data_IF_186754364317
#
_entry.id   IF_186754364317
#
_cell.length_a   1.000
_cell.length_b   1.000
_cell.length_c   1.000
_cell.angle_alpha   90.00
_cell.angle_beta   90.00
_cell.angle_gamma   90.00
#
_symmetry.space_group_name_H-M   'P 1'
#
loop_
_entity.id
_entity.type
_entity.pdbx_description
1 polymer ?
#
# COMPACT_ATOMS: atom_id res chain seq x y z
N UNK A 1 -1.39 22.40 -4.48
CA UNK A 1 -2.58 21.73 -4.24
C UNK A 1 -2.23 20.15 -3.21
N UNK A 2 -2.52 20.40 -2.55
CA UNK A 2 -2.31 19.27 -1.29
C UNK A 2 -3.37 18.37 -2.12
N UNK A 3 -2.69 16.39 -2.28
CA UNK A 3 -3.60 15.57 -2.98
C UNK A 3 -4.47 14.66 -1.92
N UNK A 4 -5.23 14.40 -2.64
CA UNK A 4 -6.08 13.29 -1.35
C UNK A 4 -5.14 12.11 -1.25
N UNK A 5 -5.03 12.11 0.31
CA UNK A 5 -3.88 11.04 1.18
C UNK A 5 -3.64 9.34 0.45
N UNK A 6 -2.83 9.33 0.63
CA UNK A 6 -2.21 7.92 -0.23
C UNK A 6 -1.49 7.06 0.44
N UNK A 7 -1.98 5.60 0.29
CA UNK A 7 -1.46 4.15 1.25
C UNK A 7 -1.02 3.60 -0.13
N UNK A 8 -0.15 3.17 -0.14
CA UNK A 8 0.92 1.86 -0.85
C UNK A 8 0.67 0.78 -0.23
N UNK A 9 0.13 -0.04 -0.67
CA UNK A 9 -0.36 -1.02 -0.25
C UNK A 9 0.09 -2.39 -1.00
N UNK A 10 0.52 -4.19 -0.15
CA UNK A 10 0.26 -5.10 -0.45
C UNK A 10 -0.36 -6.26 0.18
N UNK A 11 -1.28 -7.07 -0.81
CA UNK A 11 -1.43 -7.72 -0.12
C UNK A 11 -0.79 -9.12 0.17
N UNK A 12 0.55 -9.01 -0.47
CA UNK A 12 1.56 -9.74 0.30
C UNK A 12 2.14 -9.69 1.76
N UNK A 13 1.89 -8.53 1.96
CA UNK A 13 2.55 -8.06 3.13
C UNK A 13 2.01 -7.76 4.53
N UNK A 14 2.27 -8.41 5.46
CA UNK A 14 1.64 -8.23 6.85
C UNK A 14 1.62 -7.57 7.49
N UNK A 15 3.02 -6.50 6.91
CA UNK A 15 2.72 -5.02 7.53
C UNK A 15 1.66 -4.45 7.21
N UNK A 16 1.54 -4.38 5.55
CA UNK A 16 0.27 -3.45 5.30
C UNK A 16 -1.26 -4.09 5.72
N UNK A 17 -0.94 -5.41 6.14
CA UNK A 17 -2.62 -5.64 6.48
C UNK A 17 -2.54 -5.28 8.07
N UNK A 18 -1.60 -5.33 8.84
CA UNK A 18 -1.85 -5.03 10.23
C UNK A 18 -1.79 -3.45 10.69
N UNK A 19 -1.02 -2.62 9.09
CA UNK A 19 -1.05 -1.38 10.00
C UNK A 19 -2.70 -0.83 8.97
N UNK A 20 -2.87 -1.40 8.07
CA UNK A 20 -4.30 -1.11 7.25
C UNK A 20 -5.34 -1.31 8.33
N UNK A 21 -5.70 -2.44 8.76
CA UNK A 21 -6.51 -3.13 10.19
C UNK A 21 -6.34 -2.69 11.09
N UNK A 22 -5.44 -1.94 11.98
CA UNK A 22 -5.29 -1.08 12.97
C UNK A 22 -5.30 0.57 12.73
N UNK A 23 -5.52 1.06 11.53
CA UNK A 23 -6.00 2.29 11.04
C UNK A 23 -7.20 2.57 10.92
N UNK A 24 -8.19 1.76 10.51
CA UNK A 24 -9.59 1.20 9.95
C UNK A 24 -10.21 0.90 11.18
N UNK A 25 -9.97 0.36 11.93
CA UNK A 25 -10.72 0.01 13.33
C UNK A 25 -10.07 1.28 14.65
N UNK A 26 -9.42 2.10 14.47
CA UNK A 26 -8.98 3.12 15.45
C UNK A 26 -9.60 4.48 14.95
N UNK A 27 -9.45 5.06 13.36
CA UNK A 27 -9.99 6.17 12.80
C UNK A 27 -11.24 5.80 11.88
N UNK A 28 -11.98 6.43 12.52
CA UNK A 28 -13.38 6.86 11.77
C UNK A 28 -13.48 6.97 10.23
N UNK A 29 -14.01 6.35 8.96
CA UNK A 29 -13.99 6.87 7.89
C UNK A 29 -12.77 6.44 7.24
N UNK A 30 -11.36 5.66 7.68
CA UNK A 30 -10.17 6.02 7.25
C UNK A 30 -9.86 5.85 5.76
N UNK A 31 -10.85 4.31 5.91
CA UNK A 31 -10.60 3.92 4.44
C UNK A 31 -11.05 4.80 3.35
N UNK A 32 -12.28 5.77 3.83
CA UNK A 32 -12.37 7.05 2.37
C UNK A 32 -11.72 7.81 2.69
N UNK A 33 -10.98 8.04 3.35
CA UNK A 33 -9.55 9.66 3.72
C UNK A 33 -8.91 8.80 2.58
N UNK A 34 -8.21 7.76 2.19
CA UNK A 34 -6.99 7.24 1.85
C UNK A 34 -7.30 7.10 0.35
N UNK A 35 -6.64 7.33 -0.48
CA UNK A 35 -6.60 6.31 -2.13
C UNK A 35 -5.68 5.30 -1.76
N UNK A 36 -6.14 3.77 -2.03
CA UNK A 36 -5.43 2.41 -1.83
C UNK A 36 -5.08 2.38 -3.10
N UNK A 37 -3.73 2.24 -3.30
CA UNK A 37 -2.51 2.39 -4.10
C UNK A 37 -1.95 0.69 -4.40
N UNK A 38 -1.99 -0.02 -4.84
CA UNK A 38 -1.72 -1.79 -5.08
C UNK A 38 -0.35 -1.46 -4.98
N UNK A 39 0.87 -2.54 -4.46
CA UNK A 39 1.88 -2.27 -5.37
C UNK A 39 2.70 -3.83 -4.63
N UNK A 40 2.81 -4.25 -5.43
CA UNK A 40 3.18 -6.08 -5.96
C UNK A 40 4.51 -6.28 -7.17
N UNK A 41 5.48 -6.82 -7.07
CA UNK A 41 6.86 -7.28 -7.70
C UNK A 41 5.94 -7.56 -8.83
N UNK A 42 5.95 -7.41 -10.12
CA UNK A 42 5.22 -7.06 -11.22
C UNK A 42 5.80 -8.25 -12.38
N UNK A 43 4.56 -9.33 -12.54
CA UNK A 43 5.21 -10.12 -13.99
C UNK A 43 5.83 -9.17 -14.89
N UNK A 44 6.85 -10.00 -16.29
CA UNK A 44 7.44 -9.33 -17.19
C UNK A 44 6.05 -8.63 -18.10
N UNK A 45 4.76 -8.64 -17.87
CA UNK A 45 4.25 -7.99 -18.91
C UNK A 45 3.92 -6.85 -18.27
N UNK A 46 3.60 -6.61 -17.12
CA UNK A 46 3.65 -5.25 -16.35
C UNK A 46 4.89 -4.31 -16.26
N UNK A 47 5.67 -5.73 -16.12
CA UNK A 47 7.03 -4.84 -16.05
C UNK A 47 7.78 -4.38 -17.32
N UNK A 48 7.04 -4.94 -18.61
CA UNK A 48 7.77 -4.26 -19.90
C UNK A 48 6.81 -2.75 -19.81
N UNK A 49 5.78 -2.92 -19.61
CA UNK A 49 4.86 -1.17 -19.19
C UNK A 49 5.52 -0.40 -18.60
N UNK A 50 6.03 -1.08 -17.29
CA UNK A 50 6.78 0.04 -16.30
C UNK A 50 8.40 0.48 -17.32
N UNK A 51 8.81 -0.32 -17.85
CA UNK A 51 10.24 -0.15 -18.65
C UNK A 51 9.70 0.99 -19.98
N UNK A 52 8.71 0.73 -20.16
CA UNK A 52 8.46 1.79 -21.38
C UNK A 52 7.99 3.10 -21.35
N UNK A 53 7.39 3.31 -19.47
CA UNK A 53 7.32 4.53 -19.36
C UNK A 53 8.85 5.04 -18.39
N UNK A 54 9.93 4.52 -18.15
CA UNK A 54 11.34 4.88 -17.86
C UNK A 54 10.88 4.71 -15.55
N UNK A 55 10.13 4.07 -15.68
CA UNK A 55 9.52 3.87 -13.98
C UNK A 55 10.47 2.60 -13.52
N UNK A 56 10.76 2.47 -12.48
CA UNK A 56 11.68 1.78 -11.70
C UNK A 56 10.79 1.19 -10.52
N UNK A 57 11.05 -0.25 -10.30
CA UNK A 57 10.22 -1.15 -9.30
C UNK A 57 11.64 -0.88 -7.76
N UNK A 58 11.35 0.24 -6.91
CA UNK A 58 12.17 -0.10 -6.00
C UNK A 58 12.29 -1.14 -4.70
N UNK A 59 11.93 -2.28 -5.34
CA UNK A 59 11.85 -3.60 -4.15
C UNK A 59 13.05 -4.16 -4.34
N UNK A 60 13.67 -4.46 -2.82
CA UNK A 60 14.98 -5.68 -2.84
C UNK A 60 14.64 -6.58 -2.61
N UNK A 61 14.50 -7.95 -2.71
CA UNK A 61 14.76 -9.42 -2.40
C UNK A 61 15.38 -9.16 -0.86
N UNK A 62 14.92 -9.56 0.13
CA UNK A 62 15.36 -9.60 1.46
C UNK A 62 16.47 -11.57 1.62
N UNK A 63 17.17 -10.85 2.18
CA UNK A 63 18.36 -12.33 2.82
C UNK A 63 17.13 -13.19 3.12
N UNK A 64 17.70 -14.37 3.33
CA UNK A 64 17.10 -15.58 4.47
C UNK A 64 17.34 -15.06 5.92
N UNK A 65 18.56 -14.59 6.50
CA UNK A 65 18.45 -14.19 7.48
C UNK A 65 16.93 -12.67 7.88
N UNK A 66 17.11 -11.96 7.41
CA UNK A 66 16.21 -10.65 7.47
C UNK A 66 14.79 -11.80 7.42
N UNK A 67 14.70 -12.47 6.19
CA UNK A 67 13.29 -12.78 6.09
C UNK A 67 12.84 -13.41 7.63
N UNK A 68 13.38 -14.65 7.99
CA UNK A 68 13.40 -15.28 8.78
C UNK A 68 12.76 -14.50 10.26
N UNK A 69 13.78 -13.92 10.69
CA UNK A 69 13.29 -12.37 11.30
C UNK A 69 12.50 -11.66 11.47
N UNK A 70 11.80 -10.98 10.26
CA UNK A 70 10.04 -10.55 9.69
C UNK A 70 9.12 -11.62 10.00
N UNK A 71 9.42 -12.89 10.11
CA UNK A 71 8.50 -13.97 10.34
C UNK A 71 8.08 -14.14 11.24
N UNK A 72 9.12 -13.78 12.49
CA UNK A 72 8.87 -14.14 14.01
C UNK A 72 8.37 -12.53 14.41
N UNK A 73 8.59 -11.53 13.98
CA UNK A 73 8.22 -10.21 14.41
C UNK A 73 6.74 -9.86 13.65
N UNK A 74 6.47 -10.49 12.72
CA UNK A 74 5.07 -10.54 12.39
C UNK A 74 4.33 -11.18 13.73
N UNK A 75 4.81 -12.65 13.87
CA UNK A 75 3.68 -13.25 14.97
C UNK A 75 3.94 -12.60 16.05
N UNK A 76 4.85 -11.55 16.83
CA UNK A 76 4.61 -10.79 17.95
C UNK A 76 3.37 -9.71 17.74
N UNK A 77 3.48 -9.07 16.66
CA UNK A 77 2.77 -7.95 16.04
C UNK A 77 1.35 -8.45 16.15
N UNK A 78 1.32 -9.44 14.92
CA UNK A 78 0.03 -9.66 15.17
C UNK A 78 -0.72 -10.10 16.45
N UNK A 79 0.59 -11.05 17.26
CA UNK A 79 -0.06 -11.29 18.91
C UNK A 79 -0.80 -9.69 19.99
N UNK A 80 0.41 -9.02 19.88
CA UNK A 80 0.15 -7.49 20.64
C UNK A 80 -0.76 -6.81 20.08
N UNK A 81 -1.15 -7.24 18.49
CA UNK A 81 -2.65 -6.84 17.84
C UNK A 81 -4.15 -7.63 17.94
N UNK A 82 -3.83 -8.64 18.86
CA UNK A 82 -4.90 -9.63 19.34
C UNK A 82 -5.33 -10.10 17.73
N UNK A 83 -4.60 -10.00 16.82
CA UNK A 83 -5.30 -10.59 15.13
C UNK A 83 -4.74 -11.72 15.45
N UNK A 84 -5.48 -12.64 14.93
CA UNK A 84 -5.06 -14.44 14.27
C UNK A 84 -4.32 -14.54 13.35
N UNK A 85 -3.08 -14.74 13.43
CA UNK A 85 -2.45 -15.13 11.79
C UNK A 85 -2.04 -16.90 11.60
N UNK A 86 -2.63 -16.81 10.52
CA UNK A 86 -1.65 -18.35 10.28
C UNK A 86 -0.52 -18.13 8.77
N UNK A 87 0.07 -18.18 8.82
CA UNK A 87 1.11 -17.81 7.88
C UNK A 87 1.10 -18.65 6.86
N UNK A 88 0.99 -17.97 5.75
CA UNK A 88 0.61 -18.70 4.39
C UNK A 88 1.83 -18.78 3.57
N UNK A 89 2.16 -20.10 2.96
CA UNK A 89 3.28 -20.36 2.25
C UNK A 89 2.71 -20.38 0.51
N UNK A 90 3.42 -19.79 0.28
CA UNK A 90 3.49 -19.02 -1.56
C UNK A 90 4.31 -20.09 -2.13
N UNK A 91 3.73 -20.58 -3.31
CA UNK A 91 4.67 -21.28 -4.07
C UNK A 91 4.56 -20.77 -5.60
N UNK A 92 5.62 -20.51 -6.18
CA UNK A 92 5.93 -19.94 -7.44
C UNK A 92 5.05 -18.53 -7.46
N UNK A 93 5.46 -17.50 -6.22
CA UNK A 93 4.36 -16.38 -5.87
C UNK A 93 4.00 -15.61 -7.71
N UNK A 94 2.84 -15.69 -7.98
CA UNK A 94 2.20 -14.53 -8.78
C UNK A 94 1.07 -13.33 -8.01
N UNK A 95 1.40 -12.28 -8.28
CA UNK A 95 0.66 -10.82 -7.48
C UNK A 95 -0.76 -10.65 -8.36
N UNK A 96 -0.24 -10.75 -9.06
CA UNK A 96 -0.78 -10.03 -10.35
C UNK A 96 -2.58 -10.14 -10.07
N UNK A 97 -2.91 -11.49 -9.65
CA UNK A 97 -4.52 -12.13 -9.58
C UNK A 97 -4.97 -11.23 -8.62
N UNK A 98 -3.85 -10.74 -7.64
CA UNK A 98 -4.96 -10.11 -6.15
C UNK A 98 -4.51 -8.52 -6.38
N UNK A 99 -3.23 -8.36 -7.00
CA UNK A 99 -3.55 -6.32 -7.70
C UNK A 99 -4.30 -5.95 -8.65
N UNK A 100 -4.00 -6.88 -9.54
CA UNK A 100 -5.54 -6.31 -10.71
C UNK A 100 -6.90 -6.41 -10.65
N UNK A 101 -7.00 -7.68 -9.77
CA UNK A 101 -8.69 -8.09 -9.22
C UNK A 101 -8.88 -6.96 -8.41
N UNK A 102 -8.16 -5.94 -7.57
CA UNK A 102 -7.95 -5.31 -6.62
C UNK A 102 -8.50 -4.01 -7.19
N UNK A 103 -7.92 -3.81 -8.20
CA UNK A 103 -8.33 -2.79 -9.48
C UNK A 103 -9.82 -2.97 -9.94
N UNK A 104 -9.95 -4.12 -10.46
CA UNK A 104 -11.25 -4.70 -11.07
C UNK A 104 -12.23 -3.94 -10.13
N UNK A 105 -11.75 -4.69 -8.59
CA UNK A 105 -12.95 -4.41 -7.71
C UNK A 105 -13.17 -3.01 -7.79
N UNK A 106 -12.64 -2.02 -7.50
CA UNK A 106 -12.77 -0.53 -7.48
C UNK A 106 -13.38 -0.33 -8.89
N UNK A 107 -13.55 -0.34 -9.86
CA UNK A 107 -14.64 0.04 -11.18
C UNK A 107 -15.95 -0.83 -10.89
N UNK A 108 -15.82 -2.13 -10.00
CA UNK A 108 -17.48 -2.51 -9.45
C UNK A 108 -17.60 -1.81 -8.38
N UNK A 109 -17.07 -1.31 -8.00
CA UNK A 109 -17.57 -1.03 -6.77
C UNK A 109 -17.33 -1.79 -5.22
N UNK A 110 -16.93 -3.00 -5.54
CA UNK A 110 -16.87 -3.95 -4.67
C UNK A 110 -15.23 -4.22 -4.03
N UNK A 111 -14.76 -3.10 -4.23
CA UNK A 111 -12.99 -3.00 -3.60
C UNK A 111 -12.73 -3.37 -2.15
N UNK A 112 -13.46 -3.17 -1.32
CA UNK A 112 -13.70 -3.52 0.05
C UNK A 112 -13.95 -4.36 0.41
N UNK A 113 -14.73 -4.88 -0.30
CA UNK A 113 -15.29 -6.63 0.01
C UNK A 113 -14.45 -7.29 -0.34
N UNK A 114 -14.00 -6.88 -1.63
CA UNK A 114 -12.78 -7.80 -2.44
C UNK A 114 -11.44 -7.48 -1.66
N UNK A 115 -10.99 -6.86 -0.63
CA UNK A 115 -9.72 -6.18 0.04
C UNK A 115 -9.96 -7.21 1.07
N UNK A 116 -11.29 -7.11 2.31
CA UNK A 116 -11.31 -8.12 3.30
C UNK A 116 -11.15 -9.62 2.56
N UNK A 117 -11.92 -10.21 2.03
CA UNK A 117 -11.92 -11.49 1.48
C UNK A 117 -10.41 -12.11 1.28
N UNK A 118 -9.63 -10.97 0.07
CA UNK A 118 -7.97 -11.56 0.27
C UNK A 118 -7.44 -11.53 1.33
N UNK A 119 -7.56 -10.66 2.34
CA UNK A 119 -6.71 -10.46 3.20
C UNK A 119 -7.04 -11.85 4.50
N UNK A 120 -8.53 -11.94 4.48
CA UNK A 120 -9.05 -13.14 5.08
C UNK A 120 -8.43 -14.37 4.84
N UNK A 121 -8.49 -14.22 3.65
CA UNK A 121 -7.99 -16.02 2.54
C UNK A 121 -6.48 -15.75 2.96
N UNK A 122 -5.58 -14.66 2.91
CA UNK A 122 -4.31 -14.84 3.38
C UNK A 122 -3.89 -14.64 4.59
N UNK A 123 -4.01 -14.09 5.64
CA UNK A 123 -3.52 -13.96 6.87
C UNK A 123 -4.21 -14.78 8.01
N UNK A 124 -5.95 -15.28 7.68
CA UNK A 124 -6.24 -15.56 8.47
C UNK A 124 -6.62 -17.21 8.36
N UNK A 125 -6.88 -17.40 7.21
CA UNK A 125 -6.70 -18.49 6.83
C UNK A 125 -5.49 -19.79 6.19
N UNK A 126 -4.10 -18.59 6.08
CA UNK A 126 -3.06 -19.28 5.03
C UNK A 126 -2.98 -19.42 3.83
N UNK A 127 -3.99 -18.91 3.12
CA UNK A 127 -4.24 -19.55 1.59
C UNK A 127 -3.15 -18.35 0.68
N UNK A 128 -3.11 -19.52 -0.16
CA UNK A 128 -2.18 -18.87 -1.07
C UNK A 128 -2.94 -18.23 -2.32
N UNK A 129 -3.35 -16.79 -2.16
CA UNK A 129 -3.58 -16.00 -3.12
C UNK A 129 -2.54 -15.59 -4.79
N UNK A 130 -1.50 -16.49 -3.85
CA UNK A 130 -1.00 -16.06 -5.60
C UNK A 130 -1.62 -17.04 -6.75
N UNK A 131 -2.43 -18.53 -6.14
CA UNK A 131 -3.14 -19.07 -7.48
C UNK A 131 -4.62 -18.35 -7.55
N UNK A 132 -4.73 -18.05 -8.69
CA UNK A 132 -5.96 -17.14 -9.06
C UNK A 132 -7.17 -19.03 -9.18
N UNK A 133 -7.03 -19.60 -9.00
CA UNK A 133 -7.86 -20.81 -8.57
C UNK A 133 -8.39 -20.63 -6.39
N UNK A 134 -7.85 -20.21 -5.99
CA UNK A 134 -7.86 -20.29 -4.35
C UNK A 134 -8.64 -18.53 -4.39
N UNK A 135 -8.47 -17.30 -5.19
CA UNK A 135 -8.90 -16.22 -5.13
C UNK A 135 -10.48 -16.23 -6.03
N UNK A 136 -10.37 -17.41 -6.81
CA UNK A 136 -12.00 -17.18 -7.41
C UNK A 136 -13.11 -17.81 -6.39
N UNK A 137 -12.48 -19.26 -6.00
CA UNK A 137 -13.38 -19.70 -4.71
C UNK A 137 -13.57 -18.47 -3.60
N UNK A 138 -12.49 -18.21 -2.91
CA UNK A 138 -12.96 -17.06 -1.93
C UNK A 138 -13.61 -16.11 -2.38
N UNK A 139 -13.51 -15.76 -3.81
CA UNK A 139 -14.67 -14.33 -4.11
C UNK A 139 -16.06 -14.97 -4.01
N UNK A 140 -16.01 -16.10 -4.86
CA UNK A 140 -17.50 -17.01 -5.16
C UNK A 140 -18.18 -17.05 -3.68
N UNK A 141 -17.28 -17.63 -2.77
CA UNK A 141 -17.74 -18.22 -1.31
C UNK A 141 -18.52 -16.67 -1.00
N UNK A 142 -17.90 -15.77 -1.30
CA UNK A 142 -17.99 -14.11 -0.82
C UNK A 142 -19.20 -13.44 -1.03
N UNK A 143 -19.84 -14.06 -2.48
CA UNK A 143 -20.74 -13.54 -3.52
C UNK A 143 -20.15 -12.33 -4.25
N UNK A 144 -18.91 -12.20 -4.51
CA UNK A 144 -18.24 -11.15 -5.16
C UNK A 144 -17.90 -11.68 -6.74
N UNK A 145 -18.48 -11.17 -7.73
CA UNK A 145 -18.36 -11.61 -9.15
C UNK A 145 -16.83 -12.29 -9.31
N UNK A 146 -16.25 -13.20 -9.06
CA UNK A 146 -15.35 -13.55 -9.03
C UNK A 146 -14.42 -14.26 -10.44
N UNK A 147 -15.13 -14.25 -11.30
CA UNK A 147 -15.07 -14.63 -12.91
C UNK A 147 -14.41 -13.55 -13.14
N UNK A 148 -15.57 -12.22 -12.97
CA UNK A 148 -15.04 -10.75 -13.48
C UNK A 148 -13.59 -10.46 -12.97
N UNK A 149 -13.63 -10.72 -11.80
CA UNK A 149 -12.55 -10.42 -10.83
C UNK A 149 -10.70 -10.67 -10.92
N UNK A 150 -10.88 -12.36 -11.19
CA UNK A 150 -9.97 -12.77 -12.12
C UNK A 150 -9.58 -12.88 -13.84
N UNK A 151 -10.51 -12.20 -14.35
CA UNK A 151 -10.29 -11.99 -15.61
C UNK A 151 -9.77 -10.80 -16.17
N UNK A 152 -9.62 -9.84 -14.43
CA UNK A 152 -8.47 -8.95 -14.54
C UNK A 152 -7.25 -8.57 -15.26
N UNK A 153 -6.73 -9.91 -14.80
CA UNK A 153 -5.14 -10.19 -15.21
C UNK A 153 -5.18 -10.49 -16.96
N UNK A 154 -5.93 -10.50 -17.73
CA UNK A 154 -6.19 -10.58 -19.33
C UNK A 154 -6.06 -9.48 -19.51
N UNK A 155 -6.88 -8.28 -18.92
CA UNK A 155 -7.76 -6.96 -19.32
C UNK A 155 -6.60 -6.03 -19.47
N UNK A 156 -6.26 -5.62 -20.93
CA UNK A 156 -4.86 -4.41 -21.38
C UNK A 156 -5.51 -3.72 -20.53
N UNK A 157 -6.90 -3.08 -20.56
CA UNK A 157 -7.15 -1.75 -19.58
C UNK A 157 -6.68 -1.83 -18.33
N UNK A 158 -7.03 -2.74 -17.47
CA UNK A 158 -6.56 -3.31 -16.43
C UNK A 158 -5.15 -3.25 -16.16
N UNK A 159 -4.33 -3.62 -16.95
CA UNK A 159 -2.61 -3.65 -16.81
C UNK A 159 -2.10 -2.66 -16.55
N UNK A 160 -2.71 -1.50 -18.21
CA UNK A 160 -2.51 -0.51 -17.89
C UNK A 160 -2.76 0.52 -16.71
N UNK A 161 -3.66 0.28 -15.70
CA UNK A 161 -3.80 1.02 -14.82
C UNK A 161 -3.09 0.15 -13.48
N UNK A 162 -2.61 -0.87 -13.84
CA UNK A 162 -1.48 -1.65 -12.73
C UNK A 162 -0.11 -0.86 -13.37
N UNK A 163 -0.17 -0.44 -14.24
CA UNK A 163 1.48 -0.12 -14.38
C UNK A 163 0.96 1.51 -14.17
N UNK A 164 0.37 2.24 -14.59
CA UNK A 164 -0.36 3.29 -13.99
C UNK A 164 0.27 3.46 -11.93
N UNK A 165 -0.43 2.77 -11.26
CA UNK A 165 -0.25 2.27 -9.64
C UNK A 165 1.46 2.48 -9.71
N UNK A 166 1.98 1.63 -10.08
CA UNK A 166 3.41 1.07 -9.66
C UNK A 166 4.78 2.57 -10.36
N UNK A 167 3.82 3.10 -11.74
CA UNK A 167 4.62 4.55 -12.18
C UNK A 167 4.02 5.35 -10.67
N UNK A 168 3.26 5.39 -10.46
CA UNK A 168 2.61 6.77 -9.03
C UNK A 168 3.95 6.38 -7.92
N UNK A 169 3.60 4.86 -7.45
CA UNK A 169 4.63 4.16 -6.63
C UNK A 169 6.10 4.80 -6.89
N UNK A 170 7.07 4.43 -8.04
CA UNK A 170 7.71 5.35 -8.22
C UNK A 170 7.97 6.58 -8.21
N UNK A 171 7.09 7.22 -8.37
CA UNK A 171 7.28 9.00 -8.44
C UNK A 171 7.28 9.37 -7.01
N UNK A 172 6.13 8.67 -6.37
CA UNK A 172 6.31 9.15 -5.12
C UNK A 172 7.61 8.62 -4.04
N UNK A 173 8.50 8.07 -4.75
CA UNK A 173 9.55 7.36 -4.47
C UNK A 173 8.93 5.95 -3.27
N UNK A 174 8.51 4.78 -3.44
CA UNK A 174 8.16 4.04 -2.43
C UNK A 174 9.21 2.74 -2.99
N UNK A 175 9.86 3.01 -1.71
CA UNK A 175 10.52 1.48 -1.23
C UNK A 175 10.30 0.44 -0.84
N UNK A 176 8.86 0.68 -0.35
CA UNK A 176 8.55 -0.32 1.02
C UNK A 176 7.35 -0.26 1.02
N UNK A 177 6.47 -1.60 2.01
CA UNK A 177 4.85 -0.81 2.09
C UNK A 177 5.05 -1.64 3.36
N UNK A 178 3.54 -1.07 4.31
CA UNK A 178 2.75 -0.07 3.57
C UNK A 178 3.44 1.22 3.88
N UNK A 179 3.01 1.93 2.86
CA UNK A 179 4.00 4.04 3.04
C UNK A 179 2.52 4.58 2.83
N UNK A 180 2.45 5.24 3.96
CA UNK A 180 1.59 6.85 3.75
C UNK A 180 2.25 8.36 3.78
N UNK A 181 1.22 8.61 2.63
CA UNK A 181 1.98 9.96 2.01
C UNK A 181 0.17 10.63 2.61
N UNK A 182 0.50 11.74 3.21
CA UNK A 182 -0.31 12.81 3.87
C UNK A 182 -0.13 13.99 3.89
N UNK A 183 -0.65 14.96 3.02
CA UNK A 183 0.30 15.89 2.56
C UNK A 183 1.48 15.93 2.10
N UNK A 184 2.26 16.40 2.43
CA UNK A 184 3.59 16.63 2.07
C UNK A 184 4.90 15.57 2.76
N UNK A 185 4.13 14.83 3.87
CA UNK A 185 4.98 13.90 4.70
C UNK A 185 5.05 12.22 4.06
N UNK A 186 5.62 11.95 4.25
CA UNK A 186 5.11 10.07 3.97
C UNK A 186 6.14 9.19 5.26
N UNK A 187 5.24 8.47 5.25
CA UNK A 187 5.13 7.60 6.47
C UNK A 187 5.32 5.91 6.50
N UNK A 188 6.46 4.95 6.41
CA UNK A 188 6.79 4.09 6.30
C UNK A 188 6.78 3.44 6.87
N UNK A 189 6.12 2.13 7.42
CA UNK A 189 5.76 0.79 7.98
C UNK A 189 4.64 0.70 9.26
N UNK A 190 4.59 -0.10 9.80
CA UNK A 190 3.27 -0.63 10.44
C UNK A 190 3.93 0.72 12.12
N UNK A 191 4.59 0.72 12.27
CA UNK A 191 5.48 0.97 13.62
C UNK A 191 5.12 2.28 13.31
N UNK A 192 4.21 3.12 12.44
CA UNK A 192 4.11 4.33 12.10
C UNK A 192 2.74 4.76 12.26
N UNK A 193 1.55 4.03 12.73
CA UNK A 193 0.83 3.77 12.70
C UNK A 193 0.09 5.07 13.93
N UNK A 194 0.72 5.36 14.54
CA UNK A 194 0.58 6.67 15.72
C UNK A 194 0.44 7.84 15.16
N UNK A 195 1.31 7.64 14.37
CA UNK A 195 2.07 9.37 13.45
C UNK A 195 1.34 9.43 12.35
N UNK A 196 0.71 8.12 11.22
CA UNK A 196 -0.79 8.55 10.63
C UNK A 196 -1.67 8.79 11.34
N UNK A 197 -2.16 8.37 12.23
CA UNK A 197 -3.54 8.87 13.11
C UNK A 197 -3.22 10.20 13.34
N UNK A 198 -2.42 10.73 13.98
CA UNK A 198 -1.96 11.90 14.26
C UNK A 198 -2.08 13.34 13.06
N UNK A 199 -1.09 12.85 11.77
CA UNK A 199 -1.08 13.68 10.86
C UNK A 199 -2.73 13.38 9.93
N UNK A 200 -3.75 12.55 10.13
CA UNK A 200 -5.26 12.39 9.72
C UNK A 200 -6.02 13.73 10.65
N UNK A 201 -5.33 13.61 12.22
CA UNK A 201 -6.41 14.62 13.01
C UNK A 201 -6.01 15.58 12.74
N UNK A 202 -4.95 15.98 12.15
CA UNK A 202 -4.32 17.36 11.87
C UNK A 202 -5.09 17.81 10.93
N UNK A 203 -5.18 16.72 9.68
CA UNK A 203 -6.33 17.30 8.17
C UNK A 203 -7.15 18.01 8.51
N UNK A 204 -8.07 17.16 9.51
CA UNK A 204 -9.43 17.14 9.97
C UNK A 204 -9.60 18.24 10.78
N UNK A 205 -8.64 18.71 11.81
CA UNK A 205 -8.71 20.29 12.40
C UNK A 205 -8.22 21.00 11.89
N UNK A 206 -7.40 21.28 10.70
CA UNK A 206 -7.23 22.76 10.11
C UNK A 206 -8.92 22.82 8.91
N UNK A 207 -9.58 23.58 9.87
CA UNK A 207 -10.53 24.04 8.92
C UNK A 207 -10.60 25.13 7.79
N UNK A 208 -10.28 24.70 6.46
CA UNK A 208 -9.42 25.99 5.52
C UNK A 208 -10.14 27.53 5.84
N UNK A 209 -11.12 27.61 6.81
CA UNK A 209 -11.44 28.97 7.33
C UNK A 209 -10.82 29.57 8.47
N UNK A 210 -9.56 29.26 8.95
CA UNK A 210 -8.72 29.36 10.00
C UNK A 210 -7.56 29.69 9.34
N UNK A 211 -7.47 30.98 9.17
CA UNK A 211 -6.20 31.50 8.37
C UNK A 211 -4.60 30.57 9.22
N UNK A 212 -4.09 30.15 8.50
CA UNK A 212 -2.65 30.26 8.80
C UNK A 212 -1.80 31.45 9.03
N UNK A 213 -1.70 31.90 10.58
CA UNK A 213 -0.97 33.24 10.62
C UNK A 213 0.82 32.54 9.67
N UNK A 214 1.02 33.37 9.13
CA UNK A 214 1.90 33.09 8.00
C UNK A 214 3.36 33.30 8.83
N UNK A 215 3.47 31.96 9.04
CA UNK A 215 4.97 31.93 9.95
C UNK A 215 6.09 32.20 9.00
N UNK A 216 6.01 31.69 7.42
CA UNK A 216 6.90 32.06 5.96
C UNK A 216 6.70 33.09 5.64
N UNK A 217 6.25 34.07 5.82
CA UNK A 217 6.19 35.82 5.91
C UNK A 217 7.45 36.09 6.86
N UNK A 218 7.57 35.96 7.92
CA UNK A 218 8.55 36.04 8.72
C UNK A 218 9.56 35.85 8.79
N UNK A 219 10.30 34.88 7.78
CA UNK A 219 11.15 34.10 7.59
C UNK A 219 12.29 34.75 7.03
N UNK A 220 13.58 35.15 7.21
CA UNK A 220 14.03 35.95 5.98
C UNK A 220 14.43 35.27 4.96
N UNK A 221 14.21 35.61 3.61
CA UNK A 221 14.07 34.84 2.46
C UNK A 221 15.64 34.24 2.23
N UNK A 222 16.29 34.59 2.85
CA UNK A 222 17.52 33.27 2.54
C UNK A 222 17.44 32.25 3.39
N UNK A 223 16.56 31.93 4.33
CA UNK A 223 16.35 30.67 4.54
C UNK A 223 15.07 30.08 3.87
N UNK A 224 14.06 30.85 3.35
CA UNK A 224 12.97 30.03 2.55
C UNK A 224 14.09 29.35 1.01
N UNK A 225 14.64 29.57 0.82
CA UNK A 225 15.82 28.94 -0.17
C UNK A 225 16.44 27.57 -0.24
N UNK A 226 16.79 27.37 1.70
CA UNK A 226 17.08 26.13 1.90
C UNK A 226 16.15 25.16 2.88
N UNK A 227 14.73 25.77 2.91
CA UNK A 227 13.56 25.28 3.27
C UNK A 227 12.88 24.61 1.70
N UNK A 228 13.53 23.65 1.73
CA UNK A 228 13.04 22.68 0.16
C UNK A 228 14.13 21.82 -0.44
N UNK A 229 15.61 22.12 -0.33
CA UNK A 229 16.28 21.23 -0.66
C UNK A 229 16.15 19.99 0.26
N UNK A 230 15.05 18.82 -0.39
CA UNK A 230 15.43 17.40 -0.05
C UNK A 230 17.28 16.89 -0.55
N UNK A 231 17.71 16.40 -0.15
CA UNK A 231 19.20 16.31 -0.32
C UNK A 231 18.96 14.99 -1.49
N UNK A 232 20.20 15.67 -2.10
CA UNK A 232 20.09 15.07 -3.17
C UNK A 232 21.34 13.96 -3.46
N UNK A 233 21.39 13.85 -2.46
CA UNK A 233 22.83 12.58 -1.49
C UNK A 233 22.42 11.61 -2.44
N UNK A 234 23.54 10.95 -2.99
CA UNK A 234 23.73 9.15 -3.14
C UNK A 234 23.06 8.15 -2.59
N UNK A 235 22.87 7.49 -2.48
CA UNK A 235 21.74 6.27 -1.65
C UNK A 235 22.79 5.44 -0.81
N UNK A 236 23.12 6.35 0.35
CA UNK A 236 23.82 6.13 1.49
C UNK A 236 23.03 4.49 2.15
N UNK A 237 24.37 3.72 2.23
CA UNK A 237 24.10 2.28 3.13
C UNK A 237 23.62 3.18 4.44
N UNK A 238 22.18 2.71 5.12
CA UNK A 238 22.09 2.66 6.41
C UNK A 238 22.66 1.79 7.29
N UNK A 239 23.98 1.53 7.62
CA UNK A 239 24.28 0.79 8.70
C UNK A 239 24.19 0.88 10.01
#
# INVERSE_FOLDING_TARGET
MTGRPRVYFSFQSPFSWMALRQLEERVPDFADLFEYVPFWAPDARTQAGLDARGADFHYTAMSKAKHLYILHDTKRLAAGFGYRLVWPVDVAPWWEPSALGWLRARELGCERQFYRVVTETRWDRGENISDPAVLRAACDAAGLPAAELMAAVDDDRIRELGVDALVSAHRDEVFGIPLFIVDRQRYWGVDRIADVEAAVRALRGTDPAVGSTDLLESLPVAALATVGSFDHDEPGGCG
#
